data_IF_339329797881
#
_entry.id   IF_339329797881
#
_cell.length_a   1.000
_cell.length_b   1.000
_cell.length_c   1.000
_cell.angle_alpha   90.00
_cell.angle_beta   90.00
_cell.angle_gamma   90.00
#
_symmetry.space_group_name_H-M   'P 1'
#
loop_
_entity.id
_entity.type
_entity.pdbx_description
1 polymer ?
#
# COMPACT_ATOMS: atom_id res chain seq x y z
N UNK A 1 -10.59 -25.25 60.62
CA UNK A 1 -11.56 -24.02 59.69
C UNK A 1 -11.00 -23.86 58.68
N UNK A 2 -11.27 -25.48 57.34
CA UNK A 2 -10.87 -25.89 56.09
C UNK A 2 -11.52 -24.65 55.28
N UNK A 3 -11.02 -24.16 54.68
CA UNK A 3 -11.45 -23.72 53.19
C UNK A 3 -10.84 -24.33 52.09
N UNK A 4 -12.38 -24.66 51.29
CA UNK A 4 -11.73 -25.68 49.76
C UNK A 4 -11.60 -24.74 49.00
N UNK A 5 -11.10 -24.83 47.96
CA UNK A 5 -10.86 -23.96 46.61
C UNK A 5 -10.75 -24.76 45.53
N UNK A 6 -12.19 -25.24 45.42
CA UNK A 6 -12.07 -26.22 43.85
C UNK A 6 -13.87 -25.82 43.10
N UNK A 7 -14.60 -24.84 42.87
CA UNK A 7 -15.48 -25.15 41.86
C UNK A 7 -14.94 -23.81 40.89
N UNK A 8 -14.48 -23.85 39.67
CA UNK A 8 -14.80 -23.24 38.40
C UNK A 8 -15.48 -23.96 37.84
N UNK A 9 -16.50 -23.30 37.49
CA UNK A 9 -17.73 -23.68 36.36
C UNK A 9 -17.47 -23.76 35.16
N UNK A 10 -17.67 -24.62 33.97
CA UNK A 10 -17.44 -24.83 33.05
C UNK A 10 -18.33 -23.57 32.01
N UNK A 11 -17.61 -23.45 30.66
CA UNK A 11 -17.92 -22.15 30.27
C UNK A 11 -19.54 -22.88 29.22
N UNK A 12 -20.62 -21.88 29.33
CA UNK A 12 -22.12 -22.39 28.30
C UNK A 12 -21.60 -21.39 27.25
N UNK A 13 -21.88 -22.93 26.22
CA UNK A 13 -21.69 -22.27 25.13
C UNK A 13 -23.27 -21.74 24.70
N UNK A 14 -23.34 -20.65 24.00
CA UNK A 14 -24.41 -20.04 23.61
C UNK A 14 -25.24 -20.87 22.49
N UNK A 15 -26.15 -21.47 22.39
CA UNK A 15 -26.77 -22.31 21.30
C UNK A 15 -27.68 -21.03 20.59
N UNK A 16 -27.25 -21.20 18.95
CA UNK A 16 -28.08 -20.35 17.87
C UNK A 16 -29.50 -20.92 18.21
N UNK A 17 -30.71 -20.04 18.38
CA UNK A 17 -31.99 -20.39 18.48
C UNK A 17 -32.40 -20.56 16.67
N UNK A 18 -33.51 -20.84 16.45
CA UNK A 18 -34.08 -21.24 14.97
C UNK A 18 -34.35 -19.78 14.33
N UNK A 19 -33.40 -19.33 13.47
CA UNK A 19 -34.27 -18.22 12.85
C UNK A 19 -34.90 -18.42 11.89
N UNK A 20 -36.14 -17.77 12.53
CA UNK A 20 -37.81 -17.92 12.11
C UNK A 20 -37.61 -16.35 11.26
N UNK A 21 -36.60 -16.68 10.34
CA UNK A 21 -36.84 -15.27 9.24
C UNK A 21 -37.79 -14.99 8.06
N UNK A 22 -38.61 -14.67 8.42
CA UNK A 22 -39.40 -14.49 7.37
C UNK A 22 -38.47 -13.33 6.24
N UNK A 23 -38.44 -13.96 4.85
CA UNK A 23 -38.24 -12.74 3.84
C UNK A 23 -39.18 -11.73 3.23
N UNK A 24 -39.02 -10.89 3.09
CA UNK A 24 -39.71 -9.62 2.33
C UNK A 24 -39.64 -10.05 0.71
N UNK A 25 -40.29 -10.47 -0.23
CA UNK A 25 -40.70 -10.87 -0.96
C UNK A 25 -40.34 -9.56 -2.13
N UNK A 26 -39.68 -9.32 -2.85
CA UNK A 26 -39.74 -7.75 -2.99
C UNK A 26 -40.47 -7.98 -4.73
N UNK A 27 -41.05 -6.79 -5.05
CA UNK A 27 -42.03 -6.73 -6.08
C UNK A 27 -41.68 -7.21 -7.27
N UNK A 28 -41.94 -8.29 -8.58
CA UNK A 28 -41.54 -8.40 -9.34
C UNK A 28 -41.76 -7.34 -10.60
N UNK A 29 -40.75 -6.82 -10.87
CA UNK A 29 -41.11 -5.85 -12.06
C UNK A 29 -41.67 -6.07 -13.13
N UNK A 30 -42.28 -5.77 -13.54
CA UNK A 30 -42.79 -5.84 -15.51
C UNK A 30 -42.10 -4.27 -16.24
N UNK A 31 -41.42 -4.89 -17.16
CA UNK A 31 -40.63 -4.16 -17.93
C UNK A 31 -40.75 -4.63 -19.21
N UNK A 32 -41.41 -4.00 -20.38
CA UNK A 32 -42.00 -4.33 -21.67
C UNK A 32 -40.41 -4.72 -22.67
N UNK A 33 -41.12 -5.44 -23.63
CA UNK A 33 -40.16 -5.79 -24.80
C UNK A 33 -39.68 -4.51 -25.44
N UNK A 34 -38.51 -4.51 -25.76
CA UNK A 34 -37.74 -3.69 -26.59
C UNK A 34 -35.98 -3.90 -26.34
N UNK A 35 -36.13 -5.21 -27.45
CA UNK A 35 -34.79 -5.65 -28.17
C UNK A 35 -34.06 -4.85 -29.20
N UNK A 36 -32.98 -4.52 -28.60
CA UNK A 36 -31.84 -4.03 -29.55
C UNK A 36 -30.68 -4.90 -29.58
N UNK A 37 -30.21 -5.62 -31.55
CA UNK A 37 -28.82 -6.69 -30.62
C UNK A 37 -27.78 -5.28 -31.02
N UNK A 38 -27.36 -5.39 -29.69
CA UNK A 38 -25.82 -4.67 -29.79
C UNK A 38 -25.04 -4.77 -28.93
N UNK A 39 -23.82 -5.59 -28.57
CA UNK A 39 -23.22 -5.91 -27.19
C UNK A 39 -23.18 -5.91 -25.92
N UNK A 40 -23.29 -7.29 -25.23
CA UNK A 40 -23.58 -7.56 -24.15
C UNK A 40 -22.46 -7.38 -23.54
N UNK A 41 -22.90 -6.69 -22.25
CA UNK A 41 -22.53 -6.09 -21.23
C UNK A 41 -22.00 -7.60 -20.23
N UNK A 42 -20.69 -7.33 -19.84
CA UNK A 42 -19.40 -8.29 -19.38
C UNK A 42 -20.18 -8.91 -18.35
N UNK A 43 -20.70 -10.41 -17.90
CA UNK A 43 -20.90 -10.70 -17.01
C UNK A 43 -20.64 -10.22 -15.62
N UNK A 44 -20.99 -9.59 -14.49
CA UNK A 44 -20.60 -9.61 -13.02
C UNK A 44 -20.56 -10.67 -12.39
N UNK A 45 -19.38 -11.07 -11.60
CA UNK A 45 -19.37 -12.22 -10.89
C UNK A 45 -20.59 -12.00 -10.26
N UNK A 46 -21.83 -13.18 -9.93
CA UNK A 46 -22.35 -13.45 -9.03
C UNK A 46 -22.02 -14.04 -7.70
N UNK A 47 -21.97 -12.96 -6.52
CA UNK A 47 -21.92 -13.38 -5.39
C UNK A 47 -23.38 -14.32 -5.16
N UNK A 48 -23.30 -15.53 -5.49
CA UNK A 48 -24.44 -16.51 -5.04
C UNK A 48 -24.61 -17.16 -3.59
N UNK A 49 -25.51 -17.28 -3.30
CA UNK A 49 -25.46 -18.14 -1.78
C UNK A 49 -24.84 -19.09 -1.47
N UNK A 50 -23.83 -19.29 -0.34
CA UNK A 50 -23.12 -20.28 0.13
C UNK A 50 -23.92 -21.52 -0.10
N UNK A 51 -24.35 -21.82 -0.78
CA UNK A 51 -24.57 -23.76 -0.53
C UNK A 51 -24.15 -24.49 0.31
N UNK A 52 -24.85 -24.94 1.26
CA UNK A 52 -23.49 -25.73 2.24
C UNK A 52 -23.15 -27.18 1.56
N UNK A 53 -21.80 -27.21 1.68
CA UNK A 53 -20.91 -28.41 0.84
C UNK A 53 -21.60 -29.84 1.67
N UNK A 54 -22.25 -30.62 0.74
CA UNK A 54 -22.51 -31.97 1.16
C UNK A 54 -21.63 -32.79 2.26
N UNK A 55 -22.18 -32.77 3.49
CA UNK A 55 -21.28 -33.60 4.18
C UNK A 55 -20.82 -34.71 3.93
N UNK A 56 -19.38 -35.34 3.64
CA UNK A 56 -18.95 -36.28 3.34
C UNK A 56 -17.81 -36.42 2.19
N UNK A 57 -18.25 -35.08 1.00
CA UNK A 57 -16.69 -35.47 0.27
C UNK A 57 -15.17 -34.57 0.87
N UNK A 58 -14.53 -35.53 0.77
CA UNK A 58 -13.01 -35.32 1.46
C UNK A 58 -12.43 -33.64 0.98
N UNK A 59 -11.67 -32.87 1.38
CA UNK A 59 -11.53 -31.87 1.42
C UNK A 59 -11.13 -31.37 -0.13
N UNK A 60 -12.20 -30.74 -0.54
CA UNK A 60 -12.03 -29.88 -1.76
C UNK A 60 -10.53 -29.52 -2.07
N UNK A 61 -10.63 -29.68 -3.06
CA UNK A 61 -9.05 -29.05 -3.42
C UNK A 61 -9.30 -27.28 -3.49
N UNK A 62 -8.04 -26.96 -2.63
CA UNK A 62 -7.74 -25.21 -2.60
C UNK A 62 -7.70 -24.55 -4.27
N UNK A 63 -8.50 -24.21 -4.62
CA UNK A 63 -8.29 -23.89 -6.00
C UNK A 63 -7.62 -22.30 -6.09
N UNK A 64 -5.89 -22.69 -6.05
CA UNK A 64 -5.13 -21.43 -6.16
C UNK A 64 -5.36 -20.02 -7.17
N UNK A 65 -6.23 -18.67 -6.57
CA UNK A 65 -6.51 -17.94 -7.02
C UNK A 65 -5.31 -17.32 -7.90
N UNK A 66 -5.28 -17.10 -8.89
CA UNK A 66 -3.87 -16.75 -9.73
C UNK A 66 -4.08 -15.43 -9.27
N UNK A 67 -2.52 -14.41 -9.19
CA UNK A 67 -2.02 -13.42 -8.85
C UNK A 67 -2.51 -12.37 -10.01
N UNK A 68 -3.41 -11.65 -9.70
CA UNK A 68 -3.81 -10.38 -10.92
C UNK A 68 -2.73 -9.53 -11.69
N UNK A 69 -2.45 -9.25 -12.70
CA UNK A 69 -1.36 -8.59 -13.12
C UNK A 69 -0.94 -6.78 -12.71
N UNK A 70 -2.15 -6.91 -12.13
CA UNK A 70 -2.24 -5.55 -11.33
C UNK A 70 -1.43 -5.39 -10.25
N UNK A 71 -1.39 -6.41 -9.39
CA UNK A 71 -0.89 -6.57 -8.13
C UNK A 71 0.63 -6.51 -8.09
N UNK A 72 1.30 -7.19 -9.99
CA UNK A 72 2.73 -7.15 -10.12
C UNK A 72 2.79 -6.18 -10.70
N UNK A 73 2.44 -5.00 -11.84
CA UNK A 73 2.41 -3.67 -11.90
C UNK A 73 2.48 -2.80 -10.71
N UNK A 74 1.80 -3.26 -10.06
CA UNK A 74 2.09 -2.12 -8.77
C UNK A 74 2.79 -2.05 -8.49
N UNK A 75 3.32 -3.69 -8.18
CA UNK A 75 4.64 -3.29 -7.52
C UNK A 75 5.87 -3.09 -7.92
N UNK A 76 5.75 -3.28 -9.41
CA UNK A 76 6.90 -2.62 -10.08
C UNK A 76 7.25 -1.10 -9.81
N UNK A 77 5.78 -0.65 -9.77
CA UNK A 77 6.00 1.27 -10.27
C UNK A 77 6.17 1.42 -8.96
N UNK A 78 5.54 0.67 -7.55
CA UNK A 78 6.38 1.33 -6.25
C UNK A 78 7.93 1.03 -6.01
N UNK A 79 8.26 -0.10 -6.43
CA UNK A 79 10.03 0.10 -6.24
C UNK A 79 10.47 1.09 -7.27
N UNK A 80 9.99 0.81 -8.15
CA UNK A 80 10.89 2.22 -8.91
C UNK A 80 10.35 3.71 -9.23
N UNK A 81 9.49 3.68 -8.29
CA UNK A 81 9.08 5.37 -7.60
C UNK A 81 10.73 5.21 -6.24
N UNK A 82 11.19 4.20 -5.36
CA UNK A 82 12.05 4.13 -4.68
C UNK A 82 13.33 4.14 -5.12
N UNK A 83 13.81 4.38 -6.47
CA UNK A 83 15.16 4.49 -6.76
C UNK A 83 15.48 5.77 -6.69
N UNK A 84 14.53 7.21 -6.97
CA UNK A 84 15.21 8.21 -7.33
C UNK A 84 16.17 8.60 -5.69
N UNK A 85 15.08 8.30 -4.68
CA UNK A 85 15.90 8.63 -3.53
C UNK A 85 16.28 7.00 -2.73
N UNK A 86 16.94 6.03 -3.58
CA UNK A 86 17.99 5.46 -3.24
C UNK A 86 19.33 6.42 -4.12
N UNK A 87 19.01 6.41 -4.84
CA UNK A 87 20.33 7.13 -5.72
C UNK A 87 20.53 8.36 -4.88
N UNK A 88 19.45 9.45 -4.39
CA UNK A 88 19.82 11.02 -4.28
C UNK A 88 20.69 10.35 -2.35
N UNK A 89 19.54 9.68 -1.74
CA UNK A 89 20.32 9.46 -0.62
C UNK A 89 21.55 8.80 -0.55
N UNK A 90 22.04 7.73 -0.99
CA UNK A 90 23.33 7.52 -1.51
C UNK A 90 23.84 8.26 -1.92
N UNK A 91 23.91 8.98 -2.74
CA UNK A 91 24.68 9.97 -3.35
C UNK A 91 25.26 11.37 -2.01
N UNK A 92 23.95 11.88 -1.07
CA UNK A 92 24.00 12.48 -0.30
C UNK A 92 25.23 11.84 0.73
N UNK A 93 24.94 10.67 1.07
CA UNK A 93 25.69 9.73 2.04
C UNK A 93 27.32 10.21 1.42
N UNK A 94 27.99 9.96 0.23
CA UNK A 94 29.25 9.88 0.19
C UNK A 94 29.48 11.09 -0.57
N UNK A 95 28.80 12.01 -1.32
CA UNK A 95 29.12 13.48 -1.98
C UNK A 95 29.74 13.95 -0.88
N UNK A 96 30.88 14.86 -1.12
CA UNK A 96 30.74 15.64 -0.21
C UNK A 96 30.08 17.27 -0.92
N UNK A 97 30.10 17.94 -0.60
CA UNK A 97 29.35 19.55 -0.95
C UNK A 97 30.75 20.21 -1.01
N UNK A 98 31.59 20.68 -1.85
CA UNK A 98 32.48 21.63 -2.11
C UNK A 98 32.34 22.30 -3.10
N UNK A 99 32.72 23.61 -3.34
CA UNK A 99 32.55 24.61 -4.23
C UNK A 99 32.40 24.33 -5.66
N UNK A 100 33.12 23.39 -6.34
CA UNK A 100 32.96 22.52 -7.35
C UNK A 100 31.36 22.18 -7.97
N UNK A 101 31.08 21.42 -6.89
CA UNK A 101 29.69 20.91 -6.75
C UNK A 101 28.19 22.32 -6.95
N UNK A 102 28.59 23.13 -6.22
CA UNK A 102 28.14 24.70 -5.87
C UNK A 102 27.99 25.42 -7.18
N UNK A 103 29.05 25.39 -7.69
CA UNK A 103 29.32 26.15 -8.88
C UNK A 103 28.32 25.49 -10.49
N UNK A 104 28.80 24.01 -10.45
CA UNK A 104 27.96 23.16 -11.28
C UNK A 104 26.65 23.33 -10.90
N UNK A 105 25.66 23.18 -9.62
CA UNK A 105 24.65 22.99 -9.08
C UNK A 105 24.11 24.62 -9.22
N UNK A 106 24.39 25.49 -9.96
CA UNK A 106 24.82 27.78 -10.46
C UNK A 106 24.04 27.96 -9.02
N UNK A 107 24.60 27.41 -7.98
CA UNK A 107 24.24 28.11 -6.89
C UNK A 107 25.38 29.23 -6.50
N UNK A 108 24.33 30.88 -6.08
CA UNK A 108 25.33 31.42 -6.03
C UNK A 108 26.07 31.58 -4.00
N UNK A 109 27.41 31.70 -4.51
CA UNK A 109 28.39 31.82 -3.30
C UNK A 109 27.98 32.55 -2.19
N UNK A 110 27.71 34.04 -2.52
CA UNK A 110 27.20 34.72 -1.72
C UNK A 110 26.14 34.38 -0.97
N UNK A 111 25.06 33.95 -1.78
CA UNK A 111 23.69 33.23 -0.80
C UNK A 111 24.33 32.27 0.03
N UNK A 112 24.80 31.51 0.12
CA UNK A 112 25.13 30.24 0.62
C UNK A 112 26.00 30.54 2.08
N UNK A 113 26.72 31.74 1.62
CA UNK A 113 28.10 31.96 2.38
C UNK A 113 27.25 32.96 3.51
N UNK A 114 26.02 34.19 3.30
CA UNK A 114 25.18 34.83 3.62
C UNK A 114 24.21 33.96 5.19
N UNK A 115 23.75 32.85 4.20
CA UNK A 115 23.11 31.79 5.04
C UNK A 115 24.21 30.95 5.83
N UNK A 116 25.11 30.90 6.23
CA UNK A 116 26.36 30.07 6.72
C UNK A 116 26.60 31.29 7.80
N UNK A 117 26.68 32.38 7.58
CA UNK A 117 27.23 33.51 8.53
C UNK A 117 26.22 34.01 9.28
N UNK A 118 24.65 33.77 8.96
CA UNK A 118 23.84 34.37 10.31
C UNK A 118 23.35 33.13 10.93
N UNK A 119 23.62 31.96 9.87
CA UNK A 119 22.99 30.73 11.08
C UNK A 119 24.27 29.93 12.02
N UNK A 120 25.64 31.06 11.89
CA UNK A 120 26.39 30.37 12.35
C UNK A 120 27.16 29.43 11.78
N UNK A 121 26.77 28.18 10.94
CA UNK A 121 26.91 26.92 10.56
C UNK A 121 28.40 27.39 9.42
N UNK A 122 29.00 25.94 9.95
CA UNK A 122 30.58 25.67 8.70
C UNK A 122 30.26 25.00 8.00
N UNK A 123 31.00 24.96 6.65
CA UNK A 123 30.79 23.64 5.52
C UNK A 123 30.44 22.44 5.96
N UNK A 124 31.65 21.73 7.13
CA UNK A 124 31.32 20.53 8.07
C UNK A 124 29.89 20.23 8.19
N UNK A 125 29.68 21.04 8.58
CA UNK A 125 28.18 21.03 9.46
C UNK A 125 27.19 20.79 8.13
N UNK A 126 27.17 22.00 7.32
CA UNK A 126 26.55 21.45 6.02
C UNK A 126 26.41 20.60 5.45
N UNK A 127 27.90 19.74 5.00
CA UNK A 127 28.46 18.35 5.22
C UNK A 127 27.30 17.12 5.87
N UNK A 128 27.54 17.46 6.92
CA UNK A 128 27.22 16.34 8.17
C UNK A 128 25.36 16.46 8.13
N UNK A 129 24.94 17.54 7.59
CA UNK A 129 23.29 17.73 7.93
C UNK A 129 22.61 16.85 6.16
N UNK A 130 23.82 17.26 5.23
CA UNK A 130 23.22 16.69 3.96
C UNK A 130 24.13 15.18 4.39
N UNK A 131 24.35 14.53 4.78
CA UNK A 131 25.04 13.06 5.31
C UNK A 131 23.66 12.30 6.03
N UNK A 132 23.31 13.19 6.93
CA UNK A 132 22.23 12.88 7.76
C UNK A 132 20.95 12.50 6.86
N UNK A 133 20.54 13.76 6.18
CA UNK A 133 19.26 13.81 5.65
C UNK A 133 19.16 12.11 4.77
N UNK A 134 20.96 12.21 3.80
CA UNK A 134 20.79 11.14 2.82
C UNK A 134 20.43 9.77 3.67
N UNK A 135 21.19 9.66 4.49
CA UNK A 135 20.89 8.22 5.80
C UNK A 135 19.56 8.09 5.82
N UNK A 136 18.76 9.36 6.25
CA UNK A 136 17.47 9.17 6.32
C UNK A 136 16.36 8.88 5.35
N UNK A 137 16.91 9.21 4.31
CA UNK A 137 16.30 9.14 3.12
C UNK A 137 16.42 7.43 2.01
N UNK A 138 17.54 7.00 2.57
CA UNK A 138 17.64 5.53 2.46
C UNK A 138 17.03 4.55 2.93
N UNK A 139 17.34 4.75 4.49
CA UNK A 139 16.02 3.69 5.28
C UNK A 139 14.61 4.35 5.17
N UNK A 140 13.96 5.61 5.05
CA UNK A 140 12.52 5.46 4.20
C UNK A 140 12.40 5.31 2.76
N UNK A 141 13.28 4.77 2.18
CA UNK A 141 13.19 4.43 0.64
C UNK A 141 13.20 2.55 1.07
N UNK A 142 14.01 2.46 2.30
CA UNK A 142 13.97 0.95 2.40
C UNK A 142 12.35 0.48 2.90
N UNK A 143 12.45 1.09 3.78
CA UNK A 143 11.54 0.89 4.30
C UNK A 143 9.95 1.04 3.86
N UNK A 144 9.84 1.87 2.35
CA UNK A 144 8.89 1.90 1.27
C UNK A 144 8.99 0.77 0.71
N UNK A 145 10.03 0.32 0.11
CA UNK A 145 9.76 -0.75 -0.53
C UNK A 145 10.00 -2.34 0.22
N UNK A 146 9.93 -2.56 1.61
CA UNK A 146 9.49 -3.71 2.44
C UNK A 146 7.89 -3.58 2.46
N UNK A 147 7.58 -2.06 2.84
CA UNK A 147 5.95 -2.35 2.92
C UNK A 147 5.50 -2.31 1.65
N UNK A 148 5.91 -2.53 0.30
CA UNK A 148 5.50 -2.44 -1.16
C UNK A 148 5.83 -4.04 -1.53
N UNK A 149 6.72 -4.81 -0.93
CA UNK A 149 6.83 -6.10 -0.68
C UNK A 149 5.91 -6.83 -0.09
N UNK A 150 5.40 -6.30 1.38
CA UNK A 150 4.75 -6.52 2.27
C UNK A 150 3.19 -6.72 1.83
N UNK A 151 2.91 -5.55 1.32
CA UNK A 151 1.63 -4.86 0.43
C UNK A 151 1.49 -6.38 -0.74
N UNK A 152 2.17 -6.62 -1.70
CA UNK A 152 2.35 -7.66 -2.67
C UNK A 152 1.79 -9.10 -2.38
N UNK A 153 2.60 -9.60 -0.82
CA UNK A 153 2.18 -11.06 0.16
C UNK A 153 0.93 -10.85 0.56
N UNK A 154 -0.12 -9.86 0.85
CA UNK A 154 -1.30 -9.68 0.54
C UNK A 154 -1.84 -9.61 2.44
N UNK A 155 -0.87 -9.10 3.27
CA UNK A 155 -1.06 -8.04 4.25
C UNK A 155 -2.05 -7.12 4.54
N UNK A 156 -3.54 -7.18 5.36
CA UNK A 156 -4.32 -6.04 5.07
C UNK A 156 -4.02 -4.87 5.93
N UNK A 157 -2.96 -4.42 6.46
CA UNK A 157 -2.92 -3.28 7.10
C UNK A 157 -2.02 -2.63 6.20
N UNK A 158 -0.52 -3.55 4.70
CA UNK A 158 0.10 -2.64 4.41
C UNK A 158 0.02 -1.65 3.28
N UNK A 159 -1.53 -1.69 2.82
CA UNK A 159 -1.84 -1.14 1.95
C UNK A 159 -2.39 0.42 2.30
N UNK A 160 -2.59 0.40 3.42
CA UNK A 160 -3.33 1.75 4.17
C UNK A 160 -1.62 2.16 4.88
N UNK A 161 -0.66 1.82 4.96
CA UNK A 161 0.52 2.53 5.57
C UNK A 161 0.71 2.98 4.28
N UNK A 162 1.14 2.03 3.59
CA UNK A 162 1.77 2.08 2.04
C UNK A 162 1.17 3.61 1.38
N UNK A 163 -0.22 4.16 1.43
CA UNK A 163 -0.75 4.61 0.38
C UNK A 163 -0.52 6.42 2.05
N UNK A 164 -0.59 6.04 3.03
CA UNK A 164 -0.57 7.16 4.16
C UNK A 164 0.88 7.64 3.64
N UNK A 165 2.25 6.70 3.61
CA UNK A 165 3.76 6.81 3.42
C UNK A 165 3.79 7.56 2.22
N UNK A 166 3.06 7.00 1.00
CA UNK A 166 3.46 7.77 -0.24
C UNK A 166 3.12 9.24 0.17
N UNK A 167 1.73 9.74 0.85
CA UNK A 167 0.80 10.77 0.94
C UNK A 167 2.02 11.94 1.68
N UNK A 168 1.91 11.30 2.79
CA UNK A 168 2.91 12.12 3.27
C UNK A 168 4.79 11.86 2.82
N UNK A 169 5.11 11.28 1.56
CA UNK A 169 6.50 11.42 1.40
C UNK A 169 6.41 12.19 0.36
N UNK A 170 4.94 12.14 -0.55
CA UNK A 170 5.04 12.62 -1.65
C UNK A 170 4.64 13.92 -1.20
N UNK A 171 4.17 14.87 -0.10
CA UNK A 171 4.36 16.13 -0.13
C UNK A 171 5.37 16.59 0.14
N UNK A 172 6.25 15.60 0.97
CA UNK A 172 7.53 16.12 1.56
C UNK A 172 8.41 16.26 0.30
N UNK A 173 8.66 15.39 -0.47
CA UNK A 173 9.31 15.42 -1.88
C UNK A 173 8.92 16.76 -2.76
N UNK A 174 7.79 17.03 -2.71
CA UNK A 174 7.56 17.76 -3.47
C UNK A 174 7.50 19.53 -2.70
N UNK A 175 7.36 19.33 -1.30
CA UNK A 175 7.93 21.01 -1.04
C UNK A 175 9.54 21.55 -0.83
N UNK A 176 10.20 20.22 -1.21
CA UNK A 176 12.24 19.66 -0.53
C UNK A 176 12.49 19.84 -2.06
N UNK A 177 11.94 19.81 -3.51
CA UNK A 177 12.43 19.73 -4.56
C UNK A 177 11.24 20.99 -5.57
N UNK A 178 11.11 22.38 -4.64
CA UNK A 178 10.09 23.29 -5.09
C UNK A 178 11.15 23.91 -6.39
N UNK A 179 12.49 23.81 -6.70
CA UNK A 179 13.55 24.18 -7.40
C UNK A 179 13.00 23.46 -8.55
N UNK A 180 12.64 22.20 -8.59
CA UNK A 180 12.40 20.85 -9.87
C UNK A 180 11.13 20.02 -9.41
N UNK A 181 10.14 20.91 -9.79
CA UNK A 181 8.40 20.36 -9.33
C UNK A 181 8.65 19.34 -10.47
N UNK A 182 8.54 19.01 -11.73
CA UNK A 182 8.17 18.19 -12.40
C UNK A 182 8.94 17.07 -11.82
N UNK A 183 10.51 17.08 -11.96
CA UNK A 183 10.59 15.58 -11.39
C UNK A 183 9.99 15.28 -9.81
N UNK A 184 9.41 15.97 -9.18
CA UNK A 184 8.61 15.39 -7.59
C UNK A 184 7.41 14.66 -8.18
N UNK A 185 6.98 15.83 -8.93
CA UNK A 185 5.48 15.67 -9.59
C UNK A 185 5.26 13.83 -10.67
N UNK A 186 6.47 13.39 -11.38
CA UNK A 186 6.54 12.18 -12.12
C UNK A 186 6.87 11.23 -10.59
N UNK A 187 7.70 11.43 -9.98
CA UNK A 187 7.86 10.61 -8.71
C UNK A 187 6.68 9.99 -8.53
N UNK A 188 6.09 11.28 -7.60
CA UNK A 188 4.57 11.22 -6.76
C UNK A 188 3.83 10.50 -7.47
N UNK A 189 3.54 10.66 -9.01
CA UNK A 189 2.87 10.22 -9.64
C UNK A 189 2.80 8.42 -10.45
N UNK A 190 3.85 7.98 -10.29
CA UNK A 190 4.30 7.10 -10.18
C UNK A 190 3.82 5.86 -9.38
N UNK A 191 4.51 6.56 -7.93
CA UNK A 191 3.88 6.18 -6.53
C UNK A 191 2.23 6.26 -6.87
N UNK A 192 1.61 7.09 -6.71
CA UNK A 192 0.17 7.04 -7.09
C UNK A 192 -0.42 6.17 -7.37
N UNK A 193 0.33 5.90 -8.86
CA UNK A 193 -0.24 4.78 -9.76
C UNK A 193 0.53 3.61 -9.30
N UNK A 194 1.03 2.90 -8.40
CA UNK A 194 1.53 1.95 -7.65
C UNK A 194 0.13 1.44 -6.54
N UNK A 195 -0.14 2.88 -5.96
CA UNK A 195 -1.21 2.35 -4.63
C UNK A 195 -2.66 2.73 -5.48
N UNK A 196 -2.86 3.05 -6.44
CA UNK A 196 -4.32 3.08 -7.17
C UNK A 196 -4.44 1.57 -7.64
N UNK A 197 -3.45 0.93 -8.22
CA UNK A 197 -3.59 -0.17 -9.10
C UNK A 197 -4.00 -1.38 -7.85
N UNK A 198 -3.54 -1.26 -6.78
CA UNK A 198 -3.63 -2.15 -5.22
C UNK A 198 -5.03 -1.98 -4.53
N UNK A 199 -5.73 -0.26 -5.47
CA UNK A 199 -7.11 -0.64 -4.72
C UNK A 199 -8.06 -0.65 -5.86
N UNK A 200 -7.84 -1.59 -6.87
CA UNK A 200 -8.50 -1.71 -8.43
C UNK A 200 -9.49 -2.52 -7.94
N UNK A 201 -10.31 -3.36 -8.85
CA UNK A 201 -11.22 -4.08 -8.39
C UNK A 201 -10.61 -5.98 -8.48
N UNK A 202 -9.89 -6.12 -9.46
CA UNK A 202 -9.41 -7.01 -9.43
C UNK A 202 -8.00 -7.82 -8.26
N UNK A 203 -7.78 -6.36 -7.74
CA UNK A 203 -6.66 -6.93 -6.37
C UNK A 203 -7.33 -6.96 -5.50
N UNK A 204 -8.84 -5.96 -5.22
CA UNK A 204 -9.51 -6.11 -4.00
C UNK A 204 -10.05 -7.37 -3.98
N UNK A 205 -10.50 -8.07 -5.24
CA UNK A 205 -11.00 -9.46 -5.29
C UNK A 205 -10.16 -10.84 -5.08
N UNK A 206 -8.97 -10.46 -5.47
CA UNK A 206 -7.53 -11.67 -4.71
C UNK A 206 -7.30 -11.07 -3.26
N UNK A 207 -7.23 -9.69 -2.97
CA UNK A 207 -7.17 -9.65 -1.06
C UNK A 207 -8.35 -10.26 -0.39
N UNK A 208 -9.15 -10.21 -1.20
CA UNK A 208 -10.57 -10.64 -0.58
C UNK A 208 -10.31 -12.18 -0.51
N UNK A 209 -9.84 -13.15 -1.22
CA UNK A 209 -10.07 -14.41 -1.65
C UNK A 209 -9.14 -14.96 -0.63
N UNK A 210 -8.02 -14.66 -0.54
CA UNK A 210 -6.83 -14.43 0.86
C UNK A 210 -7.30 -14.67 2.19
N UNK A 211 -8.13 -13.51 2.56
CA UNK A 211 -8.69 -13.28 3.76
C UNK A 211 -9.39 -14.53 3.98
N UNK A 212 -10.32 -14.81 3.00
CA UNK A 212 -11.24 -15.94 3.64
C UNK A 212 -10.84 -17.53 3.35
N UNK A 213 -9.51 -18.11 3.37
CA UNK A 213 -8.55 -19.11 3.47
C UNK A 213 -8.99 -19.75 2.50
N UNK A 214 -9.71 -19.70 1.71
CA UNK A 214 -10.25 -20.36 0.30
C UNK A 214 -8.69 -19.85 -0.55
N UNK A 215 -7.69 -19.57 -0.41
CA UNK A 215 -6.20 -19.58 -0.93
C UNK A 215 -5.08 -20.30 -0.26
N UNK A 216 -5.43 -20.51 1.27
CA UNK A 216 -5.08 -20.50 2.33
C UNK A 216 -4.02 -22.06 2.59
N UNK A 217 -3.73 -23.32 1.52
CA UNK A 217 -2.90 -23.97 2.08
C UNK A 217 -2.25 -24.34 0.62
N UNK A 218 -1.00 -23.39 0.86
CA UNK A 218 0.19 -23.30 0.15
C UNK A 218 1.32 -23.71 0.44
#
# INVERSE_FOLDING_TARGET
>A
MSTDPGQQGAPQYYRPGPSSGTYPQYPQNPYPQGWTPGTAPAPYPSHGPVQPSPAGLGPAPVRKVPRPRQVVSALILLLASVLPFVVMGVTALFVTVDDRLLDEAGVPRDQIDQAMAQTGMTMEVLNQLFRVMGGIFVVLALAYAVLAVVAFLGRSGARLTLAILTGVYGLTLLLLMAAMPLFAVLVIAVAASGVTLLYSAPAREWYAARRTGVAGRS
#
